data_IF_462699746344
#
_entry.id   IF_462699746344
#
_cell.length_a   1.000
_cell.length_b   1.000
_cell.length_c   1.000
_cell.angle_alpha   90.00
_cell.angle_beta   90.00
_cell.angle_gamma   90.00
#
_symmetry.space_group_name_H-M   'P 1'
#
loop_
_entity.id
_entity.type
_entity.pdbx_description
1 polymer ?
#
# COMPACT_ATOMS: atom_id res chain seq x y z
N UNK A 1 30.18 -15.89 32.19
CA UNK A 1 30.30 -14.91 30.92
C UNK A 1 28.96 -14.28 30.74
N UNK A 2 28.61 -13.30 31.01
CA UNK A 2 27.00 -12.42 30.83
C UNK A 2 27.47 -11.66 29.88
N UNK A 3 26.49 -11.44 28.41
CA UNK A 3 26.85 -10.85 27.65
C UNK A 3 25.63 -9.37 27.78
N UNK A 4 26.07 -8.58 28.55
CA UNK A 4 25.10 -7.50 28.63
C UNK A 4 25.01 -7.03 27.21
N UNK A 5 23.76 -6.64 26.72
CA UNK A 5 23.61 -6.08 25.10
C UNK A 5 23.63 -4.51 25.59
N UNK A 6 24.89 -4.05 24.49
CA UNK A 6 25.05 -2.74 24.84
C UNK A 6 24.18 -1.97 24.87
N UNK A 7 23.69 -0.84 25.20
CA UNK A 7 22.46 0.18 25.61
C UNK A 7 23.03 0.34 24.30
N UNK A 8 21.48 -0.14 22.96
CA UNK A 8 21.20 0.91 22.35
C UNK A 8 21.09 2.35 22.07
N UNK A 9 21.96 2.98 22.09
CA UNK A 9 22.11 5.08 21.27
C UNK A 9 20.64 4.98 21.04
N UNK A 10 19.66 5.02 21.34
CA UNK A 10 18.11 5.31 20.92
C UNK A 10 17.99 7.16 20.95
N UNK A 11 19.17 7.67 20.52
CA UNK A 11 19.45 8.94 19.79
C UNK A 11 18.63 8.93 18.78
N UNK A 12 17.14 9.58 18.68
CA UNK A 12 16.42 9.46 17.44
C UNK A 12 16.56 10.93 16.58
N UNK A 13 17.82 10.56 15.83
CA UNK A 13 17.48 11.68 14.82
C UNK A 13 16.03 12.45 13.95
N UNK A 14 16.26 13.72 14.61
CA UNK A 14 14.47 14.34 14.26
C UNK A 14 14.62 14.61 12.03
N UNK A 15 13.85 14.13 11.84
CA UNK A 15 13.46 14.16 10.35
C UNK A 15 13.05 15.86 10.06
N UNK A 16 13.57 16.33 8.79
CA UNK A 16 13.21 17.30 8.49
C UNK A 16 11.43 17.48 8.23
N UNK A 17 10.82 19.00 8.65
CA UNK A 17 9.74 18.99 8.73
C UNK A 17 8.52 18.48 7.59
N UNK A 18 9.38 18.94 6.54
CA UNK A 18 8.68 17.94 5.13
C UNK A 18 8.61 16.56 4.99
N UNK A 19 9.44 15.94 5.75
CA UNK A 19 9.54 14.43 5.40
C UNK A 19 8.86 14.07 6.62
N UNK A 20 8.67 14.40 7.87
CA UNK A 20 7.83 13.84 8.97
C UNK A 20 6.47 13.81 8.62
N UNK A 21 6.14 15.03 7.46
CA UNK A 21 4.70 15.29 7.20
C UNK A 21 4.18 14.33 6.22
N UNK A 22 4.78 14.10 5.28
CA UNK A 22 5.03 13.06 4.00
C UNK A 22 4.63 11.68 4.81
N UNK A 23 5.67 10.82 5.53
CA UNK A 23 5.61 10.01 6.96
C UNK A 23 4.05 9.81 7.34
N UNK A 24 3.67 10.86 8.20
CA UNK A 24 2.72 11.06 8.58
C UNK A 24 1.47 11.39 7.77
N UNK A 25 1.28 11.78 6.32
CA UNK A 25 0.61 11.63 5.39
C UNK A 25 0.19 10.12 4.77
N UNK A 26 1.35 9.82 4.57
CA UNK A 26 1.48 8.28 3.62
C UNK A 26 0.56 6.89 5.03
N UNK A 27 1.14 7.58 6.10
CA UNK A 27 0.23 6.53 7.70
C UNK A 27 -1.26 6.85 7.48
N UNK A 28 -1.59 8.22 7.40
CA UNK A 28 -3.30 8.64 7.32
C UNK A 28 -3.33 7.77 5.64
N UNK A 29 -2.74 7.92 5.08
CA UNK A 29 -3.54 7.08 3.81
C UNK A 29 -3.53 5.53 3.75
N UNK A 30 -2.70 4.98 4.29
CA UNK A 30 -2.78 3.64 5.06
C UNK A 30 -3.48 2.90 5.62
N UNK A 31 -3.44 3.47 6.60
CA UNK A 31 -4.61 3.71 7.96
C UNK A 31 -6.03 3.49 7.07
N UNK A 32 -6.07 4.35 6.03
CA UNK A 32 -7.82 4.41 5.40
C UNK A 32 -7.66 3.10 4.15
N UNK A 33 -6.77 3.10 3.91
CA UNK A 33 -6.31 1.94 2.81
C UNK A 33 -6.78 0.68 3.61
N UNK A 34 -6.75 0.39 4.93
CA UNK A 34 -6.70 -0.63 5.34
C UNK A 34 -8.28 -0.65 6.07
N UNK A 35 -9.20 0.45 6.44
CA UNK A 35 -10.15 0.45 6.71
C UNK A 35 -11.08 0.14 5.53
N UNK A 36 -11.14 0.60 4.37
CA UNK A 36 -11.46 -0.13 3.17
C UNK A 36 -11.51 -1.34 2.38
N UNK A 37 -10.08 -1.69 2.72
CA UNK A 37 -10.44 -3.25 3.33
C UNK A 37 -10.82 -4.29 3.92
N UNK A 38 -10.69 -3.85 4.94
CA UNK A 38 -11.60 -4.49 6.27
C UNK A 38 -12.78 -4.27 5.72
N UNK A 39 -13.57 -3.06 5.02
CA UNK A 39 -14.83 -3.18 4.70
C UNK A 39 -15.40 -4.22 3.65
N UNK A 40 -14.87 -3.78 2.80
CA UNK A 40 -15.04 -5.22 1.96
C UNK A 40 -14.74 -6.84 2.41
N UNK A 41 -13.84 -6.81 2.84
CA UNK A 41 -14.06 -8.51 3.75
C UNK A 41 -15.04 -8.53 4.44
N UNK A 42 -15.25 -7.79 5.29
CA UNK A 42 -16.56 -8.01 5.99
C UNK A 42 -17.56 -8.12 5.41
N UNK A 43 -18.44 -7.23 4.16
CA UNK A 43 -19.02 -7.40 2.99
C UNK A 43 -19.10 -8.68 2.96
N UNK A 44 -17.94 -9.06 2.21
CA UNK A 44 -17.84 -10.30 1.40
C UNK A 44 -17.92 -11.71 2.33
N UNK A 45 -17.82 -11.65 3.21
CA UNK A 45 -17.61 -12.39 4.80
C UNK A 45 -19.01 -12.71 5.17
N UNK A 46 -20.30 -11.60 4.72
CA UNK A 46 -21.41 -10.92 5.30
C UNK A 46 -22.67 -11.77 4.04
N UNK A 47 -22.04 -11.36 2.58
CA UNK A 47 -22.64 -10.95 2.12
C UNK A 47 -22.24 -12.19 0.56
N UNK A 48 -21.12 -12.80 0.95
CA UNK A 48 -20.86 -13.96 -0.15
C UNK A 48 -19.93 -12.73 -1.42
N UNK A 49 -19.16 -13.45 -2.45
CA UNK A 49 -18.60 -13.15 -3.58
C UNK A 49 -19.75 -12.58 -4.61
N UNK A 50 -19.02 -11.46 -4.94
CA UNK A 50 -20.15 -10.74 -6.02
C UNK A 50 -19.96 -11.56 -7.50
N UNK A 51 -21.08 -11.71 -8.30
CA UNK A 51 -21.51 -12.76 -9.17
C UNK A 51 -20.15 -12.21 -10.18
N UNK A 52 -20.11 -12.87 -11.27
CA UNK A 52 -18.97 -12.85 -12.05
C UNK A 52 -19.40 -11.88 -13.20
N UNK A 53 -20.69 -12.34 -13.79
CA UNK A 53 -21.39 -10.65 -14.24
C UNK A 53 -20.88 -9.47 -13.75
N UNK A 54 -20.73 -9.29 -12.78
CA UNK A 54 -20.82 -7.95 -12.21
C UNK A 54 -18.75 -7.62 -11.68
N UNK A 55 -18.12 -8.42 -12.10
CA UNK A 55 -16.73 -8.49 -12.55
C UNK A 55 -16.37 -8.59 -13.01
N UNK A 56 -14.76 -7.48 -13.28
CA UNK A 56 -14.04 -7.51 -14.16
C UNK A 56 -12.88 -8.53 -14.79
N UNK A 57 -12.87 -8.80 -15.67
CA UNK A 57 -11.80 -10.24 -15.96
C UNK A 57 -10.67 -9.86 -16.03
N UNK A 58 -9.49 -10.40 -15.13
CA UNK A 58 -8.24 -10.04 -14.58
C UNK A 58 -7.30 -10.00 -16.44
N UNK A 59 -7.84 -10.35 -17.25
CA UNK A 59 -7.17 -10.29 -18.39
C UNK A 59 -7.60 -8.60 -18.94
N UNK A 60 -8.61 -8.20 -18.59
CA UNK A 60 -8.81 -6.37 -19.23
C UNK A 60 -7.99 -5.67 -18.20
N UNK A 61 -7.87 -5.62 -16.61
CA UNK A 61 -7.60 -5.38 -15.81
C UNK A 61 -5.95 -4.95 -16.13
N UNK A 62 -5.34 -6.63 -16.38
CA UNK A 62 -3.91 -6.65 -16.78
C UNK A 62 -3.87 -6.30 -18.34
N UNK A 63 -4.24 -6.02 -18.66
CA UNK A 63 -3.64 -5.38 -20.55
C UNK A 63 -3.94 -3.69 -20.41
N UNK A 64 -5.15 -3.28 -19.45
CA UNK A 64 -5.13 -1.85 -19.63
C UNK A 64 -4.02 -0.99 -18.55
N UNK A 65 -3.28 -2.35 -17.18
CA UNK A 65 -1.68 -1.83 -16.68
C UNK A 65 -1.21 -2.02 -17.70
N UNK A 66 -0.50 -2.76 -18.14
CA UNK A 66 -0.02 -2.95 -18.85
C UNK A 66 0.83 -2.16 -19.79
N UNK A 67 -0.55 -1.30 -20.75
CA UNK A 67 -0.65 -0.44 -21.50
C UNK A 67 -0.15 1.05 -20.97
N UNK A 68 -0.82 1.22 -19.88
CA UNK A 68 -0.12 2.21 -19.20
C UNK A 68 1.17 2.29 -18.70
N UNK A 69 1.41 1.25 -18.53
CA UNK A 69 3.24 0.95 -17.90
C UNK A 69 4.49 1.60 -19.36
N UNK A 70 3.50 0.98 -20.21
CA UNK A 70 4.07 0.90 -21.75
C UNK A 70 4.20 2.57 -21.91
N UNK A 71 3.36 3.33 -21.93
CA UNK A 71 2.82 4.86 -22.02
C UNK A 71 3.68 5.29 -21.36
N UNK A 72 4.07 4.56 -20.39
CA UNK A 72 4.81 5.80 -18.97
C UNK A 72 6.32 5.37 -19.58
N UNK A 73 6.70 4.29 -20.09
CA UNK A 73 8.19 4.38 -20.58
C UNK A 73 8.76 5.20 -21.50
N UNK A 74 9.62 5.83 -21.13
CA UNK A 74 10.43 6.48 -22.12
C UNK A 74 11.25 5.28 -22.89
N UNK A 75 11.12 6.03 -24.38
CA UNK A 75 11.49 5.23 -25.58
C UNK A 75 13.28 5.62 -25.04
N UNK A 76 13.34 4.37 -24.62
CA UNK A 76 15.29 3.88 -24.56
C UNK A 76 15.77 3.86 -26.01
N UNK A 77 16.37 5.12 -26.44
CA UNK A 77 17.63 5.25 -27.53
C UNK A 77 18.64 4.80 -27.10
#
# INVERSE_FOLDING_TARGET
>A
MSRQPAPASTVRQPLEPAAADAVRAYAAKTRENADRLAAVLEDTATNGLPLVEECTPWEELRETHLARLAAQRPAVA
#
